data_IF_797417229668
#
_entry.id   IF_797417229668
#
_cell.length_a   1.000
_cell.length_b   1.000
_cell.length_c   1.000
_cell.angle_alpha   90.00
_cell.angle_beta   90.00
_cell.angle_gamma   90.00
#
_symmetry.space_group_name_H-M   'P 1'
#
loop_
_entity.id
_entity.type
_entity.pdbx_description
1 polymer ?
#
# COMPACT_ATOMS: atom_id res chain seq x y z
N UNK A 1 -23.07 6.10 -1.64
CA UNK A 1 -23.21 7.36 -0.72
C UNK A 1 -21.55 7.74 -0.33
N UNK A 2 -20.71 8.57 -1.07
CA UNK A 2 -19.57 8.73 -0.80
C UNK A 2 -19.35 9.22 0.48
N UNK A 3 -18.02 8.22 0.93
CA UNK A 3 -17.64 8.52 2.07
C UNK A 3 -16.14 9.83 2.14
N UNK A 4 -16.84 10.97 3.24
CA UNK A 4 -16.23 12.18 3.04
C UNK A 4 -14.53 12.02 3.27
N UNK A 5 -13.68 12.33 2.91
CA UNK A 5 -12.15 12.49 3.54
C UNK A 5 -11.85 13.61 3.93
N UNK A 6 -10.75 14.13 4.91
CA UNK A 6 -9.88 15.21 5.13
C UNK A 6 -8.67 15.47 4.65
N UNK A 7 -8.42 16.62 4.91
CA UNK A 7 -6.83 16.90 4.28
C UNK A 7 -5.89 16.61 5.94
N UNK A 8 -4.76 16.58 5.09
CA UNK A 8 -4.53 16.38 7.13
C UNK A 8 -2.42 16.21 6.36
N UNK A 9 -2.06 17.76 7.45
CA UNK A 9 -0.54 17.87 7.24
C UNK A 9 0.24 16.41 6.95
N UNK A 10 1.80 16.48 6.14
CA UNK A 10 2.46 15.72 5.93
C UNK A 10 3.20 15.27 7.38
N UNK A 11 3.27 15.88 8.20
CA UNK A 11 3.63 15.43 9.20
C UNK A 11 3.14 14.19 10.31
N UNK A 12 1.65 14.27 9.58
CA UNK A 12 1.04 12.74 9.98
C UNK A 12 1.52 11.85 10.37
N UNK A 13 1.94 11.37 9.05
CA UNK A 13 2.92 10.36 8.40
C UNK A 13 3.58 10.06 10.07
N UNK A 14 4.50 10.50 10.14
CA UNK A 14 5.05 9.74 11.49
C UNK A 14 4.31 9.43 12.84
N UNK A 15 3.10 10.00 12.71
CA UNK A 15 2.29 9.07 13.54
C UNK A 15 1.54 8.19 13.60
N UNK A 16 1.06 8.14 12.18
CA UNK A 16 0.96 6.45 11.29
C UNK A 16 1.76 5.48 12.02
N UNK A 17 3.28 6.04 11.18
CA UNK A 17 4.24 4.96 11.76
C UNK A 17 4.05 4.53 12.93
N UNK A 18 4.36 5.64 14.21
CA UNK A 18 4.27 5.53 15.60
C UNK A 18 3.39 4.40 15.89
N UNK A 19 1.95 4.63 15.37
CA UNK A 19 0.59 3.55 15.88
C UNK A 19 0.91 2.45 15.57
N UNK A 20 1.58 2.54 14.44
CA UNK A 20 1.53 0.72 13.61
C UNK A 20 2.89 0.16 14.59
N UNK A 21 3.90 1.17 15.25
CA UNK A 21 4.87 0.56 16.34
C UNK A 21 3.91 -0.17 17.40
N UNK A 22 3.42 1.03 17.71
CA UNK A 22 2.27 0.79 18.99
C UNK A 22 1.22 -0.71 19.07
N UNK A 23 0.69 -1.12 17.49
CA UNK A 23 0.05 -1.89 17.49
C UNK A 23 0.65 -3.17 17.09
N UNK A 24 1.90 -3.15 16.54
CA UNK A 24 2.53 -4.47 17.13
C UNK A 24 3.37 -4.74 18.53
N UNK A 25 3.54 -3.68 18.94
CA UNK A 25 4.43 -3.84 20.55
C UNK A 25 2.80 -4.35 21.05
N UNK A 26 1.68 -4.08 20.84
CA UNK A 26 0.33 -4.93 22.10
C UNK A 26 0.33 -6.38 21.56
N UNK A 27 0.63 -6.47 20.69
CA UNK A 27 0.20 -8.07 20.47
C UNK A 27 1.38 -8.61 19.49
N UNK A 28 2.54 -8.51 19.82
CA UNK A 28 3.99 -8.77 18.90
C UNK A 28 3.91 -10.67 18.08
N UNK A 29 3.53 -11.64 19.44
CA UNK A 29 3.28 -12.84 18.93
C UNK A 29 2.24 -13.13 17.64
N UNK A 30 1.22 -12.54 17.67
CA UNK A 30 -0.04 -12.20 16.99
C UNK A 30 0.71 -11.88 15.41
N UNK A 31 0.82 -10.75 15.19
CA UNK A 31 1.36 -10.42 14.64
C UNK A 31 2.75 -11.09 13.77
N UNK A 32 3.63 -11.41 14.53
CA UNK A 32 4.49 -12.56 13.97
C UNK A 32 4.02 -13.73 13.02
N UNK A 33 3.00 -14.22 14.47
CA UNK A 33 2.66 -15.42 13.50
C UNK A 33 1.73 -15.22 12.05
N UNK A 34 1.07 -13.82 11.96
CA UNK A 34 0.23 -13.35 11.00
C UNK A 34 1.59 -12.92 9.47
N UNK A 35 2.63 -12.79 9.82
CA UNK A 35 3.65 -12.01 9.11
C UNK A 35 4.85 -13.27 8.82
N UNK A 36 4.53 -14.55 9.35
CA UNK A 36 4.99 -15.66 9.02
C UNK A 36 3.72 -16.76 8.32
N UNK A 37 2.72 -16.51 8.73
CA UNK A 37 2.28 -16.94 7.34
C UNK A 37 1.99 -16.66 6.17
N UNK A 38 1.68 -15.13 6.12
CA UNK A 38 1.93 -14.01 4.75
C UNK A 38 2.92 -14.64 3.91
N UNK A 39 4.32 -14.88 4.80
CA UNK A 39 5.75 -15.28 3.73
C UNK A 39 5.73 -16.23 3.33
N UNK A 40 5.24 -17.11 4.36
CA UNK A 40 5.35 -18.83 4.16
C UNK A 40 4.13 -19.04 3.04
N UNK A 41 2.48 -18.62 2.82
CA UNK A 41 2.11 -18.59 1.85
C UNK A 41 2.71 -17.92 0.30
N UNK A 42 3.25 -16.94 0.64
CA UNK A 42 3.88 -15.94 -0.48
C UNK A 42 5.16 -16.96 -1.57
N UNK A 43 6.15 -17.60 -0.51
CA UNK A 43 7.08 -18.29 -0.82
C UNK A 43 6.26 -19.79 -1.17
N UNK A 44 5.13 -20.49 -0.70
CA UNK A 44 4.80 -21.71 -1.20
C UNK A 44 4.33 -20.54 -2.78
N UNK A 45 3.21 -20.26 -2.61
CA UNK A 45 2.56 -19.74 -4.60
C UNK A 45 3.55 -19.26 -5.52
N UNK A 46 4.71 -18.65 -4.62
CA UNK A 46 5.67 -18.06 -5.63
C UNK A 46 6.49 -19.24 -6.38
N UNK A 47 6.54 -20.65 -5.95
CA UNK A 47 6.72 -21.63 -6.53
C UNK A 47 6.00 -22.01 -7.79
N UNK A 48 5.22 -21.57 -7.86
CA UNK A 48 4.47 -22.40 -9.37
C UNK A 48 4.18 -21.07 -10.11
N UNK A 49 4.08 -22.02 -11.38
CA UNK A 49 4.03 -21.51 -12.69
C UNK A 49 3.86 -19.63 -12.77
N UNK A 50 2.35 -19.84 -12.59
CA UNK A 50 1.71 -18.50 -12.04
C UNK A 50 1.68 -18.01 -10.62
N UNK A 51 2.54 -18.42 -9.90
CA UNK A 51 2.52 -18.08 -8.61
C UNK A 51 2.57 -16.59 -8.21
N UNK A 52 3.58 -15.79 -9.20
CA UNK A 52 3.96 -14.73 -9.28
C UNK A 52 2.75 -13.54 -9.29
N UNK A 53 2.04 -13.97 -10.39
CA UNK A 53 0.65 -13.35 -10.94
C UNK A 53 0.01 -13.30 -9.65
N UNK A 54 -0.62 -14.50 -9.06
CA UNK A 54 -1.59 -14.91 -8.25
C UNK A 54 -0.84 -13.95 -6.66
N UNK A 55 -0.07 -13.96 -6.59
CA UNK A 55 0.95 -13.06 -5.33
C UNK A 55 0.81 -11.91 -5.07
N UNK A 56 0.73 -11.23 -6.19
CA UNK A 56 0.24 -10.02 -7.00
C UNK A 56 -1.30 -9.67 -6.64
N UNK A 57 -2.07 -10.47 -7.09
CA UNK A 57 -3.26 -10.28 -6.79
C UNK A 57 -3.84 -10.80 -5.54
N UNK A 58 -3.10 -11.32 -4.81
CA UNK A 58 -3.49 -11.63 -3.47
C UNK A 58 -2.79 -10.67 -2.02
N UNK A 59 -1.83 -10.00 -2.65
CA UNK A 59 -1.28 -9.22 -1.51
C UNK A 59 -2.13 -8.23 -0.76
N UNK A 60 -2.76 -6.99 -2.10
CA UNK A 60 -3.50 -6.24 -1.09
C UNK A 60 -4.80 -6.83 -0.43
N UNK A 61 -5.42 -7.89 -0.67
CA UNK A 61 -6.38 -8.13 -0.03
C UNK A 61 -5.85 -8.94 1.89
N UNK A 62 -4.71 -9.33 1.43
CA UNK A 62 -4.06 -9.97 2.87
C UNK A 62 -3.56 -8.61 3.64
N UNK A 63 -2.97 -7.89 2.57
CA UNK A 63 -2.48 -6.88 3.43
C UNK A 63 -3.53 -6.26 4.38
N UNK A 64 -4.80 -5.92 3.75
CA UNK A 64 -6.01 -5.52 4.19
C UNK A 64 -6.69 -6.09 5.35
N UNK A 65 -6.29 -7.77 5.54
CA UNK A 65 -6.73 -8.34 6.58
C UNK A 65 -5.76 -7.95 7.71
N UNK A 66 -4.33 -7.59 7.55
CA UNK A 66 -3.44 -7.09 8.69
C UNK A 66 -3.94 -5.47 9.78
N UNK A 67 -4.67 -4.53 8.03
CA UNK A 67 -5.30 -3.52 8.73
C UNK A 67 -6.67 -3.64 9.19
N UNK A 68 -7.63 -4.93 9.26
CA UNK A 68 -8.38 -5.02 9.86
C UNK A 68 -8.54 -5.56 11.35
N UNK A 69 -7.23 -6.43 11.10
CA UNK A 69 -6.86 -6.86 12.81
C UNK A 69 -6.53 -6.06 13.63
N UNK A 70 -5.50 -4.84 12.80
CA UNK A 70 -5.28 -3.48 14.04
C UNK A 70 -6.41 -2.76 14.12
N UNK A 71 -7.38 -2.73 13.15
CA UNK A 71 -8.95 -2.05 13.69
C UNK A 71 -9.57 -2.60 14.89
N UNK A 72 -9.38 -3.97 14.75
CA UNK A 72 -9.89 -4.72 16.07
C UNK A 72 -9.43 -4.57 17.23
N UNK A 73 -7.82 -4.91 17.06
CA UNK A 73 -7.02 -4.58 18.61
C UNK A 73 -7.20 -3.19 19.06
N UNK A 74 -7.06 -2.20 18.40
CA UNK A 74 -7.55 -0.50 18.44
C UNK A 74 -8.83 -0.32 19.07
N UNK A 75 -10.23 -0.90 18.43
CA UNK A 75 -11.24 -1.17 19.12
C UNK A 75 -10.97 -1.82 20.49
N UNK A 76 -10.70 -2.82 20.74
CA UNK A 76 -10.78 -3.46 22.11
C UNK A 76 -9.44 -2.98 22.97
N UNK A 77 -8.67 -2.30 23.02
CA UNK A 77 -7.90 -1.69 23.54
C UNK A 77 -8.55 -0.38 24.14
N UNK A 78 -9.40 0.59 23.38
CA UNK A 78 -10.15 1.19 23.73
C UNK A 78 -11.21 1.29 24.60
N UNK A 79 -12.03 -0.28 24.37
CA UNK A 79 -13.27 -0.60 25.48
C UNK A 79 -12.47 -1.59 26.69
N UNK A 80 -10.82 -1.56 26.94
CA UNK A 80 -10.50 -2.60 28.07
C UNK A 80 -10.99 -1.87 29.21
N UNK A 81 -10.73 -2.49 30.14
CA UNK A 81 -11.25 -2.29 31.59
C UNK A 81 -9.51 -1.82 31.97
N UNK A 82 -9.54 -0.12 32.62
CA UNK A 82 -8.57 0.57 32.90
C UNK A 82 -8.27 -0.01 34.13
N UNK A 83 -9.08 -0.18 34.85
CA UNK A 83 -7.76 -1.10 36.36
C UNK A 83 -7.65 -2.22 36.26
N UNK A 84 -7.21 -2.72 35.29
CA UNK A 84 -6.14 -4.16 35.28
C UNK A 84 -4.85 -3.89 34.50
N UNK A 85 -3.95 -4.50 35.48
CA UNK A 85 -2.36 -4.57 34.48
C UNK A 85 -2.46 -4.46 33.57
N UNK A 86 -1.42 -3.82 32.83
CA UNK A 86 -1.30 -3.88 31.58
C UNK A 86 -1.05 -5.05 30.46
N UNK A 87 -0.68 -6.09 31.10
CA UNK A 87 -0.55 -7.56 30.85
C UNK A 87 -1.91 -8.12 30.15
N UNK A 88 -2.53 -7.64 31.06
CA UNK A 88 -3.83 -8.53 31.63
C UNK A 88 -4.57 -8.55 30.52
N UNK A 89 -4.83 -6.76 30.25
CA UNK A 89 -5.35 -5.71 29.06
C UNK A 89 -4.22 -6.34 27.54
N UNK A 90 -3.33 -6.65 28.02
CA UNK A 90 -2.64 -7.25 25.96
C UNK A 90 -3.73 -8.38 25.67
N UNK A 91 -3.47 -9.02 26.70
CA UNK A 91 -4.10 -10.74 26.87
C UNK A 91 -6.06 -10.33 26.44
N UNK A 92 -6.84 -9.87 27.30
CA UNK A 92 -7.84 -9.77 26.96
C UNK A 92 -8.26 -9.07 25.31
N UNK A 93 -7.27 -8.29 25.29
CA UNK A 93 -7.60 -7.21 23.81
C UNK A 93 -7.06 -8.37 22.95
N UNK A 94 -6.05 -9.42 22.95
CA UNK A 94 -6.00 -9.79 21.97
C UNK A 94 -6.66 -11.16 21.76
N UNK A 95 -7.40 -11.49 22.64
CA UNK A 95 -7.84 -12.96 22.73
C UNK A 95 -9.10 -12.62 21.92
N UNK A 96 -9.66 -13.52 21.19
CA UNK A 96 -10.31 -13.49 19.78
C UNK A 96 -10.43 -12.30 18.96
N UNK A 97 -9.62 -11.30 19.25
CA UNK A 97 -9.51 -10.26 18.12
C UNK A 97 -8.79 -10.81 16.62
N UNK A 98 -8.54 -12.40 16.36
CA UNK A 98 -7.78 -12.79 14.96
C UNK A 98 -9.59 -13.08 14.68
N UNK A 99 -10.18 -13.35 15.35
CA UNK A 99 -11.37 -14.82 14.85
C UNK A 99 -12.85 -13.56 14.56
N UNK A 100 -12.30 -12.00 15.23
CA UNK A 100 -13.29 -11.01 14.74
C UNK A 100 -12.64 -10.74 13.72
N UNK A 101 -11.48 -10.44 13.42
CA UNK A 101 -10.98 -9.75 12.13
C UNK A 101 -11.10 -10.88 11.16
N UNK A 102 -10.65 -11.88 11.62
CA UNK A 102 -11.31 -12.66 9.88
C UNK A 102 -13.04 -12.94 9.94
N UNK A 103 -13.52 -12.90 10.66
CA UNK A 103 -15.39 -12.55 10.33
C UNK A 103 -15.38 -11.12 9.55
N UNK A 104 -14.89 -10.17 10.19
CA UNK A 104 -14.87 -8.90 9.26
C UNK A 104 -14.53 -8.89 7.70
N UNK A 105 -13.12 -9.60 7.58
CA UNK A 105 -12.52 -9.62 6.25
C UNK A 105 -13.13 -10.85 5.53
N UNK A 106 -13.69 -11.75 5.86
CA UNK A 106 -14.69 -12.93 4.97
C UNK A 106 -15.66 -12.25 4.52
N UNK A 107 -16.44 -11.31 5.47
CA UNK A 107 -17.84 -10.80 4.78
C UNK A 107 -17.71 -9.57 3.75
N UNK A 108 -16.14 -9.21 3.47
CA UNK A 108 -15.88 -8.24 2.70
C UNK A 108 -15.04 -9.12 1.46
N UNK A 109 -14.29 -10.29 1.62
CA UNK A 109 -13.71 -10.58 0.69
C UNK A 109 -13.94 -10.74 -1.06
N UNK A 110 -15.53 -10.77 -1.35
CA UNK A 110 -15.76 -10.59 -2.70
C UNK A 110 -14.92 -9.39 -3.33
N UNK A 111 -16.27 -7.85 -2.56
CA UNK A 111 -15.46 -6.70 -3.15
C UNK A 111 -13.98 -6.81 -3.11
N UNK A 112 -12.99 -7.43 -1.79
CA UNK A 112 -11.71 -6.77 -1.80
C UNK A 112 -11.04 -7.73 -3.26
N UNK A 113 -11.64 -8.87 -3.43
CA UNK A 113 -10.74 -9.76 -4.43
C UNK A 113 -11.25 -8.92 -6.10
N UNK A 114 -12.37 -8.16 -6.02
CA UNK A 114 -12.77 -7.92 -7.17
C UNK A 114 -12.09 -6.13 -7.15
N UNK A 115 -11.87 -5.63 -6.10
CA UNK A 115 -10.99 -4.60 -6.18
C UNK A 115 -9.61 -4.99 -6.41
N UNK A 116 -8.80 -5.77 -6.17
CA UNK A 116 -7.51 -6.25 -6.37
C UNK A 116 -7.39 -6.88 -7.45
N UNK A 117 -8.54 -7.08 -8.55
CA UNK A 117 -8.41 -7.85 -9.68
C UNK A 117 -8.30 -5.66 -10.58
N UNK A 118 -9.24 -5.25 -9.96
CA UNK A 118 -9.32 -4.08 -10.64
C UNK A 118 -7.94 -2.85 -11.02
N UNK A 119 -7.42 -3.44 -9.66
CA UNK A 119 -6.35 -2.51 -9.26
C UNK A 119 -4.82 -3.19 -10.36
N UNK A 120 -4.87 -4.41 -10.13
CA UNK A 120 -3.80 -5.26 -11.08
C UNK A 120 -4.14 -5.14 -12.19
N UNK A 121 -5.53 -4.73 -12.80
CA UNK A 121 -5.63 -4.45 -14.24
C UNK A 121 -5.55 -3.07 -14.30
N UNK A 122 -5.33 -2.15 -13.81
CA UNK A 122 -5.01 -0.99 -14.08
C UNK A 122 -3.89 -0.69 -14.30
N UNK A 123 -3.11 -1.21 -12.94
CA UNK A 123 -1.66 -1.42 -12.78
C UNK A 123 -0.83 -1.76 -13.88
N UNK A 124 -1.47 -2.89 -14.32
CA UNK A 124 -1.29 -4.05 -15.79
C UNK A 124 -1.21 -2.90 -17.17
N UNK A 125 -2.27 -2.65 -17.54
CA UNK A 125 -2.57 -1.74 -18.37
C UNK A 125 -1.63 -0.77 -18.49
N UNK A 126 -1.37 0.15 -17.10
CA UNK A 126 -0.25 1.36 -17.21
C UNK A 126 1.51 0.86 -17.50
N UNK A 127 1.45 -0.33 -17.03
CA UNK A 127 2.63 -0.95 -16.77
C UNK A 127 3.62 -1.73 -18.36
N UNK A 128 2.15 -2.38 -18.90
CA UNK A 128 2.39 -3.08 -20.50
C UNK A 128 2.21 -1.50 -21.29
N UNK A 129 1.83 -0.08 -21.29
CA UNK A 129 2.10 0.64 -22.14
C UNK A 129 3.15 1.15 -21.51
N UNK A 130 3.70 1.32 -20.15
CA UNK A 130 4.97 1.89 -20.18
C UNK A 130 6.51 1.00 -20.69
N UNK A 131 6.33 -0.08 -20.98
CA UNK A 131 7.21 -0.96 -21.63
C UNK A 131 7.45 -1.28 -22.69
N UNK A 132 6.14 -1.25 -23.71
CA UNK A 132 5.68 -0.76 -24.94
C UNK A 132 6.70 0.13 -25.08
N UNK A 133 6.27 1.62 -24.74
CA UNK A 133 6.70 3.12 -25.09
C UNK A 133 8.51 2.83 -24.24
N UNK A 134 9.24 2.37 -23.72
CA UNK A 134 10.25 1.85 -23.64
C UNK A 134 11.40 1.16 -24.69
N UNK A 135 10.47 -0.19 -25.13
CA UNK A 135 10.56 -0.69 -26.21
C UNK A 135 11.08 -0.07 -27.86
N UNK A 136 10.06 0.87 -27.94
CA UNK A 136 9.74 1.86 -29.08
C UNK A 136 10.83 2.69 -29.10
N UNK A 137 11.16 3.17 -27.17
CA UNK A 137 12.55 4.42 -27.39
C UNK A 137 13.44 3.54 -27.71
N UNK A 138 13.96 2.57 -27.25
CA UNK A 138 15.16 1.66 -27.58
C UNK A 138 15.24 1.47 -28.32
N UNK A 139 14.48 0.62 -29.41
CA UNK A 139 14.45 0.18 -30.82
C UNK A 139 15.34 1.43 -31.76
N UNK A 140 14.44 3.16 -31.59
CA UNK A 140 14.49 4.16 -32.26
C UNK A 140 16.08 4.62 -31.84
N UNK A 141 16.29 4.85 -30.25
CA UNK A 141 17.70 4.82 -29.80
C UNK A 141 18.58 4.00 -30.11
N UNK A 142 18.43 2.88 -30.58
CA UNK A 142 19.58 1.63 -31.01
C UNK A 142 19.70 2.43 -32.78
N UNK A 143 18.54 2.81 -33.39
CA UNK A 143 19.02 2.96 -35.29
C UNK A 143 19.50 4.63 -34.86
N UNK A 144 19.25 5.15 -34.11
CA UNK A 144 19.74 6.69 -34.01
C UNK A 144 21.47 6.15 -33.58
N UNK A 145 21.64 5.63 -33.12
CA UNK A 145 23.19 5.36 -32.78
C UNK A 145 24.03 5.10 -33.77
N UNK A 146 23.24 3.93 -34.76
CA UNK A 146 23.91 2.99 -35.89
C UNK A 146 24.08 4.58 -37.03
N UNK A 147 22.80 5.45 -36.88
CA UNK A 147 22.70 6.37 -38.26
C UNK A 147 24.18 7.01 -37.34
N UNK A 148 24.29 8.19 -36.96
CA UNK A 148 24.93 8.80 -36.06
C UNK A 148 26.68 8.24 -36.22
N UNK A 149 26.25 7.00 -35.91
CA UNK A 149 28.33 5.98 -36.47
C UNK A 149 28.41 6.21 -38.13
N UNK A 150 27.24 5.73 -38.63
CA UNK A 150 27.57 5.94 -40.31
C UNK A 150 27.88 7.31 -40.66
N UNK A 151 27.42 8.04 -40.35
CA UNK A 151 27.93 9.59 -40.22
C UNK A 151 29.03 10.40 -39.91
N UNK A 152 29.59 10.02 -38.77
CA UNK A 152 30.53 10.50 -37.76
C UNK A 152 31.55 9.39 -36.91
N UNK A 153 31.65 8.07 -37.96
CA UNK A 153 32.44 7.02 -37.16
C UNK A 153 31.80 7.04 -35.69
N UNK A 154 33.26 6.69 -34.81
CA UNK A 154 33.21 6.25 -33.63
C UNK A 154 32.53 7.92 -32.51
N UNK A 155 32.93 8.56 -33.36
CA UNK A 155 32.35 10.16 -32.45
C UNK A 155 30.87 10.00 -32.61
N UNK A 156 30.36 9.59 -33.57
CA UNK A 156 28.94 9.96 -33.92
C UNK A 156 27.90 8.91 -33.19
N UNK A 157 29.06 7.45 -32.96
CA UNK A 157 28.53 6.10 -32.07
C UNK A 157 28.28 6.47 -30.45
N UNK A 158 29.44 7.36 -30.45
CA UNK A 158 29.41 8.18 -28.95
C UNK A 158 28.43 9.22 -28.41
N UNK A 159 28.06 9.93 -28.99
CA UNK A 159 26.78 11.04 -28.92
C UNK A 159 25.73 10.02 -29.31
N UNK A 160 25.46 9.14 -30.15
CA UNK A 160 24.28 8.33 -30.04
C UNK A 160 24.21 7.65 -29.31
N UNK A 161 24.93 6.73 -28.65
CA UNK A 161 24.90 5.76 -27.18
C UNK A 161 24.50 6.66 -26.14
N UNK A 162 25.45 8.22 -26.40
CA UNK A 162 24.94 8.93 -24.83
C UNK A 162 23.55 9.65 -25.21
N UNK A 163 23.07 9.91 -25.98
CA UNK A 163 21.73 10.14 -26.24
C UNK A 163 20.64 9.74 -25.90
N UNK A 164 20.91 7.82 -26.43
CA UNK A 164 20.01 7.07 -26.12
C UNK A 164 20.02 6.41 -23.95
N UNK A 165 20.96 6.73 -23.81
CA UNK A 165 21.18 6.54 -22.36
C UNK A 165 20.54 7.75 -21.31
N UNK A 166 20.78 9.07 -21.99
CA UNK A 166 20.10 10.03 -21.22
C UNK A 166 18.60 10.00 -21.57
N UNK A 167 17.86 9.33 -22.64
CA UNK A 167 16.85 9.45 -22.76
C UNK A 167 15.94 7.83 -21.90
N UNK A 168 16.59 6.97 -22.01
CA UNK A 168 16.46 5.95 -21.23
C UNK A 168 16.28 6.25 -19.69
N UNK A 169 17.33 6.93 -19.29
CA UNK A 169 17.10 7.35 -17.89
C UNK A 169 16.14 8.28 -17.18
N UNK A 170 15.87 9.48 -18.31
CA UNK A 170 14.57 9.87 -18.11
C UNK A 170 12.89 9.21 -18.04
N UNK A 171 13.26 8.13 -18.86
CA UNK A 171 12.28 7.42 -18.81
C UNK A 171 11.74 6.76 -17.57
N UNK A 172 13.09 6.16 -17.09
CA UNK A 172 12.49 5.08 -16.08
C UNK A 172 12.60 5.98 -14.90
N UNK A 173 13.22 7.03 -14.94
CA UNK A 173 12.88 8.32 -13.70
C UNK A 173 11.31 8.32 -13.56
N UNK A 174 10.96 8.91 -14.89
CA UNK A 174 9.19 9.02 -14.66
C UNK A 174 8.31 7.81 -14.46
N UNK A 175 9.15 6.64 -15.15
CA UNK A 175 8.47 5.54 -15.06
C UNK A 175 8.43 5.06 -13.04
N UNK A 176 9.22 5.58 -12.35
CA UNK A 176 9.52 5.38 -11.64
C UNK A 176 8.60 6.40 -10.26
N UNK A 177 8.88 7.75 -10.52
CA UNK A 177 7.67 8.79 -10.10
C UNK A 177 6.15 7.98 -10.46
N UNK A 178 5.63 7.69 -11.61
CA UNK A 178 4.46 7.02 -11.96
C UNK A 178 4.07 5.88 -11.14
N UNK A 179 4.75 4.73 -11.10
CA UNK A 179 4.58 3.91 -10.11
C UNK A 179 4.66 4.32 -8.76
N UNK A 180 4.98 4.89 -8.10
CA UNK A 180 5.12 5.78 -6.64
C UNK A 180 3.54 6.56 -6.22
N UNK A 181 3.21 7.39 -7.59
CA UNK A 181 2.31 7.77 -7.81
C UNK A 181 0.70 6.84 -7.95
N UNK A 182 0.95 5.69 -8.65
CA UNK A 182 0.29 4.65 -8.56
C UNK A 182 0.15 3.97 -7.51
N UNK A 183 1.09 3.70 -6.81
CA UNK A 183 0.78 2.76 -5.22
C UNK A 183 0.33 3.65 -4.60
N UNK A 184 0.48 5.15 -4.31
CA UNK A 184 -0.07 6.09 -3.59
C UNK A 184 -1.52 6.35 -3.61
N UNK A 185 -2.07 5.71 -4.76
CA UNK A 185 -2.96 6.18 -5.48
C UNK A 185 -4.05 5.04 -4.90
N UNK A 186 -3.32 4.04 -4.56
CA UNK A 186 -3.97 2.46 -4.48
C UNK A 186 -4.10 2.02 -3.01
N UNK A 187 -2.99 3.01 -1.71
CA UNK A 187 -3.00 2.90 -0.79
C UNK A 187 -4.29 2.33 0.22
N UNK A 188 -5.18 3.17 0.30
CA UNK A 188 -6.54 3.07 1.04
C UNK A 188 -7.51 2.20 0.40
N UNK A 189 -7.05 1.48 -0.83
CA UNK A 189 -8.40 0.98 -1.63
C UNK A 189 -9.15 -0.24 -0.51
N UNK A 190 -7.50 -1.40 -0.38
CA UNK A 190 -8.28 -1.97 0.88
C UNK A 190 -8.67 -1.96 1.85
N UNK A 191 -8.72 -0.59 2.76
CA UNK A 191 -9.36 -0.43 3.84
C UNK A 191 -10.42 0.29 3.33
N UNK A 192 -10.59 1.03 2.62
CA UNK A 192 -12.05 1.50 2.13
C UNK A 192 -12.72 0.39 1.87
N UNK A 193 -12.50 -0.56 1.22
CA UNK A 193 -13.55 -2.19 1.06
C UNK A 193 -14.10 -2.74 2.19
N UNK A 194 -12.93 -3.26 3.47
CA UNK A 194 -12.83 -3.49 4.32
C UNK A 194 -13.86 -2.90 5.74
N UNK A 195 -13.00 -2.18 5.70
CA UNK A 195 -13.26 -1.10 7.30
C UNK A 195 -14.44 -0.01 6.71
N UNK A 196 -13.87 0.32 5.46
CA UNK A 196 -15.39 1.41 5.27
C UNK A 196 -16.64 1.37 3.85
N UNK A 197 -16.57 -0.06 3.87
CA UNK A 197 -17.87 -0.67 3.37
C UNK A 197 -18.12 -0.40 1.89
N UNK A 198 -17.21 0.18 1.66
CA UNK A 198 -17.26 0.83 -0.04
C UNK A 198 -17.06 -0.41 -1.13
N UNK A 199 -17.90 0.09 -2.44
CA UNK A 199 -17.95 -1.45 -2.93
C UNK A 199 -16.36 -1.01 -4.34
N UNK A 200 -15.77 -2.03 -4.68
CA UNK A 200 -14.72 -1.81 -5.16
C UNK A 200 -14.38 -0.56 -6.24
N UNK A 201 -15.26 0.02 -7.19
CA UNK A 201 -14.98 1.29 -8.24
C UNK A 201 -14.81 2.15 -7.34
N UNK A 202 -15.78 2.08 -6.12
CA UNK A 202 -16.01 3.31 -4.94
C UNK A 202 -14.71 3.59 -4.34
N UNK A 203 -14.39 2.39 -3.56
CA UNK A 203 -12.80 2.52 -3.08
C UNK A 203 -11.89 3.03 -3.84
N UNK A 204 -11.74 2.52 -5.33
CA UNK A 204 -10.61 3.04 -6.35
C UNK A 204 -10.81 4.52 -6.32
N UNK A 205 -11.95 5.15 -6.53
CA UNK A 205 -12.35 6.66 -7.19
C UNK A 205 -11.84 7.48 -5.85
N UNK A 206 -12.50 6.70 -4.43
CA UNK A 206 -12.03 7.63 -3.50
C UNK A 206 -10.46 7.61 -2.96
N UNK A 207 -10.40 6.49 -3.05
CA UNK A 207 -8.65 6.30 -3.10
C UNK A 207 -7.90 6.97 -3.66
N UNK A 208 -7.96 7.56 -4.23
CA UNK A 208 -7.16 8.14 -5.85
C UNK A 208 -7.38 9.49 -5.16
N UNK A 209 -8.72 10.13 -5.11
CA UNK A 209 -8.95 11.24 -4.60
C UNK A 209 -8.63 11.71 -3.16
N UNK A 210 -8.44 10.90 -2.15
CA UNK A 210 -7.91 11.07 -0.64
C UNK A 210 -6.57 11.05 -0.75
N UNK A 211 -6.04 10.22 -1.95
CA UNK A 211 -4.99 10.20 -1.90
C UNK A 211 -4.53 11.62 -2.57
N UNK A 212 -4.32 11.87 -3.73
CA UNK A 212 -4.21 13.20 -4.15
C UNK A 212 -4.63 14.31 -3.43
N UNK A 213 -5.24 14.86 -2.50
CA UNK A 213 -5.95 15.69 -1.52
C UNK A 213 -4.80 15.34 -0.37
N UNK A 214 -3.87 14.31 -0.44
CA UNK A 214 -2.91 14.11 1.26
C UNK A 214 -1.56 13.60 0.48
N UNK A 215 -1.18 13.90 -0.59
CA UNK A 215 0.13 13.95 -1.42
C UNK A 215 1.27 14.05 -0.13
N UNK A 216 1.21 15.24 0.64
CA UNK A 216 2.45 15.68 1.33
C UNK A 216 2.44 14.32 2.64
N UNK A 217 1.70 13.85 3.06
CA UNK A 217 1.57 12.88 3.57
C UNK A 217 2.08 11.54 3.66
N UNK A 218 1.63 10.96 2.38
CA UNK A 218 1.55 9.90 1.77
C UNK A 218 2.76 9.75 1.24
N UNK A 219 3.49 10.83 0.54
CA UNK A 219 4.94 10.98 0.23
C UNK A 219 5.90 10.72 1.32
N UNK A 220 5.88 11.52 2.35
CA UNK A 220 6.62 11.90 3.79
C UNK A 220 6.40 10.10 4.08
N UNK A 221 5.29 9.61 4.13
CA UNK A 221 5.14 7.84 4.85
C UNK A 221 6.00 7.18 3.87
N UNK A 222 5.64 7.48 2.65
CA UNK A 222 7.02 6.83 1.76
C UNK A 222 8.27 6.79 1.54
N UNK A 223 8.66 7.98 2.41
CA UNK A 223 9.92 8.15 2.25
C UNK A 223 10.34 7.70 3.07
N UNK A 224 9.76 7.54 4.64
CA UNK A 224 10.36 6.72 5.75
C UNK A 224 10.16 5.05 4.90
N UNK A 225 9.52 4.89 4.45
CA UNK A 225 9.67 3.39 3.82
C UNK A 225 11.20 3.05 3.56
N UNK A 226 12.32 3.91 2.81
CA UNK A 226 13.18 3.41 2.51
C UNK A 226 14.55 3.18 3.55
N UNK A 227 14.79 3.67 4.63
CA UNK A 227 15.43 3.74 5.81
C UNK A 227 14.39 2.14 6.04
N UNK A 228 13.78 1.98 6.33
CA UNK A 228 13.07 0.71 6.59
C UNK A 228 12.82 -0.41 5.83
N UNK A 229 12.97 -0.20 4.48
CA UNK A 229 13.38 -1.21 3.23
C UNK A 229 15.07 -1.44 3.34
N UNK A 230 15.90 -0.75 3.02
CA UNK A 230 17.28 -0.85 3.70
C UNK A 230 17.47 -2.04 5.34
N UNK A 231 16.71 -1.45 6.15
CA UNK A 231 16.86 -2.23 7.27
C UNK A 231 16.49 -3.99 7.36
N UNK A 232 15.29 -4.08 5.98
CA UNK A 232 14.75 -5.19 5.72
C UNK A 232 16.08 -5.81 4.69
N UNK A 233 16.49 -5.28 3.89
CA UNK A 233 17.42 -5.92 3.15
C UNK A 233 19.15 -6.03 3.72
N UNK A 234 19.21 -5.60 4.94
CA UNK A 234 20.38 -5.78 5.82
C UNK A 234 20.32 -6.41 7.05
N UNK A 235 19.15 -7.40 6.84
CA UNK A 235 18.58 -8.54 7.42
C UNK A 235 17.68 -9.96 6.47
N UNK A 236 18.67 -9.80 5.42
CA UNK A 236 18.29 -10.72 4.15
C UNK A 236 17.05 -11.18 4.32
N UNK A 237 16.22 -9.91 4.78
CA UNK A 237 14.66 -9.84 4.09
C UNK A 237 13.94 -10.26 5.40
N UNK A 238 14.45 -10.91 6.53
CA UNK A 238 13.71 -10.79 7.86
C UNK A 238 13.28 -9.60 8.53
N UNK A 239 13.42 -8.73 8.14
CA UNK A 239 12.78 -7.55 8.44
C UNK A 239 11.63 -7.34 8.25
N UNK A 240 11.02 -8.18 6.65
CA UNK A 240 9.48 -8.02 6.57
C UNK A 240 8.73 -8.22 7.89
N UNK A 241 8.97 -9.85 8.43
CA UNK A 241 8.49 -10.26 9.44
C UNK A 241 7.91 -9.27 10.58
N UNK A 242 8.74 -8.05 10.77
CA UNK A 242 8.41 -6.71 11.59
C UNK A 242 7.86 -5.62 10.57
N UNK A 243 8.20 -5.52 9.68
CA UNK A 243 7.75 -4.44 8.58
C UNK A 243 6.14 -4.40 8.12
N UNK A 244 5.87 -5.60 7.54
CA UNK A 244 4.16 -6.05 7.58
C UNK A 244 3.21 -5.63 8.47
N UNK A 245 3.46 -6.06 9.89
CA UNK A 245 2.66 -5.59 10.98
C UNK A 245 2.64 -4.61 11.11
N UNK A 246 3.97 -3.68 11.11
CA UNK A 246 3.80 -2.10 10.97
C UNK A 246 3.19 -1.30 10.45
N UNK A 247 3.39 -1.87 8.97
CA UNK A 247 2.54 -1.26 7.80
C UNK A 247 1.67 -1.42 7.43
N UNK A 248 0.76 -2.71 7.88
CA UNK A 248 -0.51 -2.99 7.98
C UNK A 248 -1.42 -2.36 9.57
N UNK A 249 -0.80 -2.20 10.05
CA UNK A 249 -1.24 -1.36 11.45
C UNK A 249 -1.17 0.75 11.06
N UNK A 250 0.06 0.75 10.33
CA UNK A 250 -0.10 2.58 9.99
C UNK A 250 -0.88 2.12 8.88
N UNK A 251 -1.11 1.47 7.95
CA UNK A 251 -2.52 1.45 6.94
C UNK A 251 -3.74 2.25 7.75
N UNK A 252 -3.98 1.16 9.15
CA UNK A 252 -5.17 1.32 9.35
C UNK A 252 -5.32 2.94 10.23
N UNK A 253 -4.08 3.19 10.80
CA UNK A 253 -3.59 4.66 11.33
C UNK A 253 -4.00 5.75 10.11
N UNK A 254 -3.86 5.18 9.20
CA UNK A 254 -4.00 5.95 7.96
C UNK A 254 -5.60 6.64 7.64
N UNK A 255 -6.51 5.37 7.24
CA UNK A 255 -7.55 5.37 7.14
C UNK A 255 -8.27 5.88 8.47
N UNK A 256 -8.35 5.81 9.73
CA UNK A 256 -9.04 6.57 10.65
C UNK A 256 -8.56 7.83 10.77
N UNK A 257 -7.20 8.29 10.43
CA UNK A 257 -7.07 9.43 10.39
C UNK A 257 -7.39 10.45 8.94
N UNK A 258 -8.13 9.98 8.23
CA UNK A 258 -8.19 10.42 6.66
C UNK A 258 -9.61 10.28 6.36
N UNK A 259 -10.16 9.56 7.57
CA UNK A 259 -11.81 9.05 6.97
C UNK A 259 -12.61 8.77 8.49
N UNK A 260 -11.75 8.32 9.68
CA UNK A 260 -12.86 8.46 10.59
C UNK A 260 -13.28 9.26 11.37
N UNK A 261 -12.73 11.11 11.33
CA UNK A 261 -13.12 12.33 11.71
C UNK A 261 -14.48 12.64 10.91
N UNK A 262 -14.40 12.03 9.78
CA UNK A 262 -15.58 12.78 8.89
C UNK A 262 -16.69 12.35 9.14
N UNK A 263 -16.59 11.05 9.88
CA UNK A 263 -18.34 10.04 10.03
C UNK A 263 -18.83 10.76 11.51
N UNK A 264 -17.99 11.34 12.15
CA UNK A 264 -18.51 12.24 13.62
C UNK A 264 -19.51 14.10 13.57
N UNK A 265 -19.86 14.14 11.96
CA UNK A 265 -20.32 15.15 12.05
C UNK A 265 -21.55 15.18 11.79
N UNK A 266 -22.68 15.31 12.91
CA UNK A 266 -23.73 15.01 12.99
C UNK A 266 -24.45 15.40 11.85
N UNK A 267 -25.83 14.38 11.19
CA UNK A 267 -26.65 15.14 10.22
C UNK A 267 -26.92 16.53 10.81
N UNK A 268 -26.64 17.63 10.20
CA UNK A 268 -27.59 18.50 10.87
C UNK A 268 -29.27 18.67 9.86
N UNK A 269 -30.07 18.29 10.91
CA UNK A 269 -31.83 18.17 10.51
C UNK A 269 -31.74 19.30 9.93
N UNK A 270 -32.93 18.92 8.73
CA UNK A 270 -33.01 20.08 8.25
C UNK A 270 -33.90 20.91 8.99
N UNK A 271 -34.04 22.07 9.26
CA UNK A 271 -34.38 23.46 9.37
C UNK A 271 -36.01 23.38 9.56
N UNK A 272 -36.76 22.57 10.67
CA UNK A 272 -38.49 22.63 10.70
C UNK A 272 -38.66 23.94 10.79
N UNK A 273 -38.83 25.17 10.22
CA UNK A 273 -39.63 26.70 10.05
C UNK A 273 -41.05 26.21 9.51
#
# INVERSE_FOLDING_TARGET
MSRAFRHVPAGRALHWWAEGWRAFRRAPLAWLGLSVALVLMVAVLGVLPLGPLLVKWLLPPLFAFGAVFAASLQQRWRGAPRDLPAELIAEVTNDGAFDESARLWRARIKPLLLASILVVLLGGVFGIAFVALAATLLGVGLAGVGALGALAGSAGLLAGAGAMAGAMATLTLLGLVALVVVSVAFWFVGTLVTLGGADAWEAIVLSLRAALANVGALALFSLLLLPAAMLVLATMGLGVLVLLPVLSAASYASFDDVFGAAEARPRTEPNSL
#
